data_IF_037003221513
#
_entry.id   IF_037003221513
#
_cell.length_a   1.000
_cell.length_b   1.000
_cell.length_c   1.000
_cell.angle_alpha   90.00
_cell.angle_beta   90.00
_cell.angle_gamma   90.00
#
_symmetry.space_group_name_H-M   'P 1'
#
loop_
_entity.id
_entity.type
_entity.pdbx_description
1 polymer ?
#
# COMPACT_ATOMS: atom_id res chain seq x y z
N UNK A 1 -1.24 7.95 2.67
CA UNK A 1 -0.74 7.01 3.46
C UNK A 1 0.61 6.97 3.47
N UNK A 2 1.84 7.00 2.82
CA UNK A 2 2.85 7.58 3.20
C UNK A 2 3.35 8.37 4.33
N UNK A 3 2.99 9.48 4.17
CA UNK A 3 3.03 10.52 4.97
C UNK A 3 2.05 9.58 6.47
N UNK A 4 1.09 8.96 6.68
CA UNK A 4 0.73 8.51 7.76
C UNK A 4 1.54 7.65 8.71
N UNK A 5 1.73 6.34 7.90
CA UNK A 5 2.65 5.42 7.81
C UNK A 5 4.02 5.97 9.23
N UNK A 6 4.69 6.90 8.33
CA UNK A 6 5.71 7.76 8.98
C UNK A 6 5.42 7.93 10.13
N UNK A 7 4.26 8.86 10.33
CA UNK A 7 3.96 9.77 11.00
C UNK A 7 3.45 8.40 12.46
N UNK A 8 3.19 7.30 11.97
CA UNK A 8 2.85 6.15 12.96
C UNK A 8 4.11 5.63 13.07
N UNK A 9 5.43 5.98 12.68
CA UNK A 9 6.61 5.12 13.16
C UNK A 9 6.90 4.24 12.15
N UNK A 10 5.87 3.76 11.85
CA UNK A 10 5.45 2.19 11.01
C UNK A 10 6.65 2.07 9.25
N UNK A 11 7.55 1.25 9.57
CA UNK A 11 8.76 1.19 8.21
C UNK A 11 7.81 0.76 6.86
N UNK A 12 7.96 1.07 6.07
CA UNK A 12 6.87 0.37 4.57
C UNK A 12 8.29 1.13 3.52
N UNK A 13 8.37 0.44 2.39
CA UNK A 13 8.72 0.44 1.26
C UNK A 13 7.86 1.07 0.27
N UNK A 14 8.61 2.17 -0.28
CA UNK A 14 7.91 2.73 -1.51
C UNK A 14 8.01 2.43 -3.11
N UNK A 15 6.75 1.73 -3.65
CA UNK A 15 7.12 1.16 -5.02
C UNK A 15 6.33 2.51 -5.98
N UNK A 16 7.07 3.16 -6.71
CA UNK A 16 6.13 3.59 -7.74
C UNK A 16 6.34 2.61 -8.89
N UNK A 17 4.86 2.31 -9.09
CA UNK A 17 4.34 1.90 -10.05
C UNK A 17 4.04 2.70 -11.49
N UNK A 18 4.40 4.03 -11.29
CA UNK A 18 5.01 4.66 -12.84
C UNK A 18 6.06 4.63 -13.62
N UNK A 19 7.05 4.15 -12.52
CA UNK A 19 8.41 4.00 -12.87
C UNK A 19 9.04 2.65 -12.88
N UNK A 20 8.19 2.00 -12.40
CA UNK A 20 8.81 0.43 -12.32
C UNK A 20 7.75 -0.47 -12.73
N UNK A 21 7.68 -0.75 -14.46
CA UNK A 21 7.20 -2.44 -14.80
C UNK A 21 6.65 -2.87 -13.76
N UNK A 22 7.61 -3.17 -12.92
CA UNK A 22 7.10 -4.54 -11.82
C UNK A 22 6.82 -4.51 -10.93
N UNK A 23 6.44 -3.16 -10.43
CA UNK A 23 5.95 -2.80 -9.03
C UNK A 23 5.11 -2.65 -9.81
N UNK A 24 4.28 -2.36 -11.07
CA UNK A 24 3.12 -2.42 -11.70
C UNK A 24 2.71 -4.13 -11.77
N UNK A 25 3.30 -4.93 -12.24
CA UNK A 25 3.20 -5.86 -12.68
C UNK A 25 2.70 -6.69 -11.51
N UNK A 26 3.34 -6.74 -10.64
CA UNK A 26 3.59 -6.79 -9.12
C UNK A 26 1.73 -6.63 -8.20
N UNK A 27 1.42 -5.41 -8.41
CA UNK A 27 0.24 -4.99 -8.05
C UNK A 27 -1.08 -5.10 -9.07
N UNK A 28 -0.21 -5.38 -10.08
CA UNK A 28 -1.93 -6.07 -10.85
C UNK A 28 -2.37 -7.55 -10.49
N UNK A 29 -1.09 -8.29 -10.59
CA UNK A 29 -1.12 -9.87 -9.88
C UNK A 29 -1.87 -10.13 -8.44
N UNK A 30 -1.05 -9.14 -7.39
CA UNK A 30 -1.76 -9.37 -5.83
C UNK A 30 -2.85 -8.59 -5.85
N UNK A 31 -3.39 -7.22 -6.40
CA UNK A 31 -4.19 -6.52 -6.03
C UNK A 31 -5.58 -6.89 -7.14
N UNK A 32 -5.17 -7.36 -8.25
CA UNK A 32 -6.28 -7.57 -9.24
C UNK A 32 -6.49 -6.00 -9.90
N UNK A 33 -6.20 -5.30 -9.37
CA UNK A 33 -6.31 -3.77 -10.23
C UNK A 33 -5.09 -3.03 -9.86
N UNK A 34 -5.20 -1.98 -10.40
CA UNK A 34 -3.80 -1.05 -10.65
C UNK A 34 -4.49 0.35 -10.31
N UNK A 35 -5.10 0.35 -8.99
CA UNK A 35 -5.35 1.51 -7.87
C UNK A 35 -4.63 2.01 -6.90
N UNK A 36 -4.17 3.18 -6.71
CA UNK A 36 -2.88 3.99 -6.49
C UNK A 36 -4.08 4.72 -5.18
N UNK A 37 -4.03 5.19 -3.83
CA UNK A 37 -2.70 4.62 -3.33
C UNK A 37 -3.19 2.71 -2.71
N UNK A 38 -2.26 1.85 -2.84
CA UNK A 38 -2.33 0.35 -2.47
C UNK A 38 -1.36 -0.13 -1.58
N UNK A 39 -1.61 -0.64 -0.28
CA UNK A 39 -1.03 -0.83 0.65
C UNK A 39 -0.83 -2.86 0.48
N UNK A 40 -0.04 -3.25 0.80
CA UNK A 40 0.28 -4.39 1.04
C UNK A 40 0.91 -4.90 2.33
N UNK A 41 0.26 -5.74 3.41
CA UNK A 41 0.47 -5.73 4.95
C UNK A 41 0.13 -6.79 5.34
N UNK A 42 0.99 -8.01 6.22
CA UNK A 42 0.82 -9.45 6.42
C UNK A 42 -0.10 -9.67 4.93
N UNK A 43 0.04 -9.87 3.66
CA UNK A 43 -0.15 -10.55 3.07
C UNK A 43 -1.61 -9.89 2.40
N UNK A 44 -2.05 -9.12 3.21
CA UNK A 44 -3.85 -8.53 3.05
C UNK A 44 -3.05 -7.24 2.21
N UNK A 45 -3.81 -7.21 0.74
CA UNK A 45 -4.11 -5.96 0.08
C UNK A 45 -5.39 -4.73 0.64
N UNK A 46 -4.97 -3.80 0.72
CA UNK A 46 -5.53 -2.34 1.54
C UNK A 46 -5.51 -1.49 0.27
N UNK A 47 -6.75 -1.63 -0.90
CA UNK A 47 -7.01 -0.57 -1.60
C UNK A 47 -7.17 0.96 -1.24
N UNK A 48 -7.10 2.20 -1.66
CA UNK A 48 -7.30 3.12 -1.19
C UNK A 48 -6.50 3.41 0.24
N UNK A 49 -6.75 5.01 1.21
CA UNK A 49 -6.25 5.38 1.84
C UNK A 49 -8.20 6.01 2.82
N UNK A 50 -8.02 4.50 3.89
CA UNK A 50 -8.99 5.44 4.91
C UNK A 50 -8.05 4.77 6.26
N UNK A 51 -8.36 5.97 6.96
CA UNK A 51 -7.30 5.87 8.19
C UNK A 51 -8.18 5.16 9.80
N UNK A 52 -9.34 4.79 9.28
CA UNK A 52 -9.74 3.96 10.00
C UNK A 52 -9.78 2.77 10.13
N UNK A 53 -9.64 2.45 8.58
CA UNK A 53 -9.14 0.73 8.48
C UNK A 53 -7.70 0.63 8.49
N UNK A 54 -6.84 1.87 8.87
CA UNK A 54 -5.37 1.97 8.81
C UNK A 54 -5.32 1.48 10.27
N UNK A 55 -5.72 2.50 10.64
CA UNK A 55 -5.58 1.96 12.38
C UNK A 55 -6.26 0.93 12.96
N UNK A 56 -6.98 -0.09 12.20
CA UNK A 56 -6.86 -1.77 12.65
C UNK A 56 -6.32 -2.46 12.01
N UNK A 57 -5.26 -1.69 11.09
CA UNK A 57 -4.31 -3.01 11.03
C UNK A 57 -3.30 -2.86 11.54
N UNK A 58 -2.85 -1.68 12.10
CA UNK A 58 -2.12 -1.43 12.57
C UNK A 58 -1.91 -0.83 14.46
N UNK A 59 -2.42 -1.37 15.11
CA UNK A 59 -2.88 -1.10 16.29
C UNK A 59 -3.74 -2.36 17.06
#
# INVERSE_FOLDING_TARGET
MKEYLSRQGISFTEKDISSDENALEEMGRLAGQTAVPTLLVDGRIIVGFDENRLRKVFN
#
